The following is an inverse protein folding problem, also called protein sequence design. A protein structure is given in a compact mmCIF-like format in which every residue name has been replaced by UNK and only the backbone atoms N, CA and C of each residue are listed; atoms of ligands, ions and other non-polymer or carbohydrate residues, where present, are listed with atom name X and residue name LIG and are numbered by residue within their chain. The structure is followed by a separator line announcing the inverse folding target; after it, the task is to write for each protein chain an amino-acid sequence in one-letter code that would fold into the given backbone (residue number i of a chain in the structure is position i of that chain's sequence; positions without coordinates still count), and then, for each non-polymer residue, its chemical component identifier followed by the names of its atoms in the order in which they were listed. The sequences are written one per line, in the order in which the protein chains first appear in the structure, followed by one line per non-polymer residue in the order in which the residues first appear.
data_IF_161508220849
#
_entry.id   IF_161508220849
#
_cell.length_a   1.000
_cell.length_b   1.000
_cell.length_c   1.000
_cell.angle_alpha   90.00
_cell.angle_beta   90.00
_cell.angle_gamma   90.00
#
_symmetry.space_group_name_H-M   'P 1'
#
loop_
_entity.id
_entity.type
_entity.pdbx_description
1 polymer ?
#
# COMPACT_ATOMS: atom_id res chain seq x y z
N UNK A 1 -0.47 -15.10 -2.25
CA UNK A 1 1.14 -15.14 -2.39
C UNK A 1 1.17 -13.58 -1.50
N UNK A 2 2.54 -13.84 -0.64
CA UNK A 2 3.39 -12.61 -1.25
C UNK A 2 4.80 -12.41 -1.14
N UNK A 3 5.02 -11.40 -2.03
CA UNK A 3 6.30 -11.32 -2.27
C UNK A 3 7.18 -9.84 -1.62
N UNK A 4 8.37 -9.38 -1.81
CA UNK A 4 9.22 -8.17 -1.02
C UNK A 4 10.36 -8.27 -2.21
N UNK A 5 11.21 -7.73 -3.08
CA UNK A 5 11.54 -7.08 -3.82
C UNK A 5 12.22 -6.21 -3.05
N UNK A 6 13.70 -6.52 -2.51
CA UNK A 6 14.75 -5.55 -2.23
C UNK A 6 15.81 -5.81 -3.11
N UNK A 7 16.95 -4.83 -2.66
CA UNK A 7 18.37 -4.33 -3.42
C UNK A 7 18.79 -2.94 -3.11
N UNK A 8 20.40 -3.04 -3.85
CA UNK A 8 20.86 -1.92 -3.47
C UNK A 8 20.35 -0.59 -4.61
N UNK A 9 20.84 0.57 -4.56
CA UNK A 9 20.33 1.66 -5.60
C UNK A 9 20.85 1.14 -7.48
N UNK A 10 20.40 1.06 -8.05
CA UNK A 10 20.36 0.46 -9.66
C UNK A 10 19.99 -0.81 -10.17
N UNK A 11 20.13 -1.52 -9.12
CA UNK A 11 20.18 -3.56 -9.03
C UNK A 11 18.30 -3.86 -9.94
N UNK A 12 17.92 -2.33 -10.53
CA UNK A 12 16.62 -2.95 -11.04
C UNK A 12 15.27 -3.29 -10.37
N UNK A 13 14.95 -3.04 -9.09
CA UNK A 13 14.20 -3.35 -8.54
C UNK A 13 13.01 -2.91 -8.58
N UNK A 14 12.76 -1.86 -9.35
CA UNK A 14 11.46 -1.38 -9.75
C UNK A 14 10.87 -1.91 -11.03
N UNK A 15 11.77 -2.14 -12.14
CA UNK A 15 11.68 -2.58 -13.32
C UNK A 15 11.20 -4.12 -13.16
N UNK A 16 11.81 -5.07 -12.46
CA UNK A 16 11.41 -6.23 -12.03
C UNK A 16 10.43 -6.06 -11.26
N UNK A 17 9.92 -5.37 -10.13
CA UNK A 17 8.92 -5.77 -9.79
C UNK A 17 7.69 -5.01 -10.98
N UNK A 18 7.60 -4.49 -11.73
CA UNK A 18 6.61 -3.71 -12.64
C UNK A 18 6.37 -5.14 -13.58
N UNK A 19 7.56 -5.82 -14.21
CA UNK A 19 7.91 -6.87 -14.84
C UNK A 19 6.56 -7.74 -14.20
N UNK A 20 7.16 -8.50 -12.74
CA UNK A 20 6.63 -9.38 -11.94
C UNK A 20 5.21 -9.25 -11.78
N UNK A 21 4.97 -8.12 -11.73
CA UNK A 21 3.21 -7.82 -11.16
C UNK A 21 2.81 -7.43 -12.72
N UNK A 22 2.70 -7.13 -13.75
CA UNK A 22 2.65 -7.66 -15.12
C UNK A 22 2.26 -8.63 -15.61
N UNK A 23 3.29 -9.92 -15.41
CA UNK A 23 3.08 -11.44 -15.74
C UNK A 23 2.55 -11.97 -15.06
N UNK A 24 2.04 -11.55 -13.77
CA UNK A 24 1.51 -12.36 -12.63
C UNK A 24 -0.31 -12.08 -12.94
N UNK A 25 -0.32 -10.47 -13.34
CA UNK A 25 -1.62 -10.44 -13.94
C UNK A 25 -1.77 -10.83 -15.02
N UNK A 26 -1.21 -10.26 -16.62
CA UNK A 26 -1.92 -11.12 -17.63
C UNK A 26 -1.67 -12.15 -18.04
N UNK A 27 -0.73 -13.26 -17.56
CA UNK A 27 -0.13 -14.42 -18.17
C UNK A 27 -0.99 -15.48 -17.25
N UNK A 28 -0.53 -15.11 -15.59
CA UNK A 28 -1.52 -16.10 -14.89
C UNK A 28 -2.77 -15.45 -14.36
N UNK A 29 -3.58 -14.83 -14.56
CA UNK A 29 -4.48 -14.22 -13.94
C UNK A 29 -4.99 -13.57 -12.56
N UNK A 30 -4.03 -13.83 -11.70
CA UNK A 30 -3.84 -13.31 -10.34
C UNK A 30 -4.51 -11.62 -10.51
N UNK A 31 -4.78 -10.94 -9.54
CA UNK A 31 -5.53 -10.20 -8.80
C UNK A 31 -4.22 -9.81 -8.26
N UNK A 32 -3.08 -8.69 -8.45
CA UNK A 32 -2.07 -8.17 -8.20
C UNK A 32 -2.27 -6.97 -7.48
N UNK A 33 -1.71 -6.62 -6.20
CA UNK A 33 -1.50 -5.24 -5.43
C UNK A 33 -0.05 -5.11 -5.28
N UNK A 34 0.32 -3.91 -5.84
CA UNK A 34 2.03 -3.57 -5.77
C UNK A 34 1.83 -2.80 -4.74
N UNK A 35 2.77 -2.27 -3.89
CA UNK A 35 3.21 -1.24 -2.83
C UNK A 35 4.64 -0.64 -3.10
N UNK A 36 4.42 0.56 -3.80
CA UNK A 36 5.64 0.97 -3.84
C UNK A 36 6.29 1.62 -2.83
N UNK A 37 6.89 0.84 -1.80
CA UNK A 37 7.73 1.46 -1.08
C UNK A 37 9.72 2.26 -0.90
N UNK A 38 9.95 2.18 -2.33
CA UNK A 38 10.76 3.44 -2.35
C UNK A 38 9.91 4.54 -2.92
N UNK A 39 11.39 5.31 -1.93
CA UNK A 39 11.20 7.08 -2.02
C UNK A 39 11.23 7.73 -3.48
N UNK A 40 11.55 7.09 -4.76
CA UNK A 40 11.95 7.79 -6.02
C UNK A 40 10.15 7.36 -6.53
N UNK A 41 9.13 6.34 -6.30
CA UNK A 41 7.96 6.26 -6.35
C UNK A 41 7.54 5.92 -8.16
N UNK A 42 9.10 5.25 -8.51
CA UNK A 42 8.97 5.40 -9.82
C UNK A 42 8.18 4.02 -10.86
N UNK A 43 7.33 3.11 -9.35
CA UNK A 43 6.50 1.73 -10.05
C UNK A 43 5.68 2.31 -10.93
N UNK A 44 5.00 3.68 -10.45
CA UNK A 44 3.80 3.68 -11.43
C UNK A 44 4.40 3.83 -13.12
N UNK A 45 5.27 4.66 -13.30
CA UNK A 45 5.95 5.08 -14.52
C UNK A 45 6.70 3.76 -15.50
N UNK A 46 7.33 2.69 -14.41
CA UNK A 46 7.63 1.21 -15.19
C UNK A 46 6.11 0.42 -15.25
N UNK A 47 5.16 0.84 -14.82
CA UNK A 47 3.85 0.08 -15.07
C UNK A 47 3.22 0.85 -16.62
N UNK A 48 3.72 1.62 -16.81
CA UNK A 48 3.43 2.79 -17.90
C UNK A 48 2.14 3.42 -17.76
N UNK A 49 1.97 4.11 -16.41
CA UNK A 49 0.93 4.57 -16.63
C UNK A 49 0.84 6.02 -16.84
N UNK A 50 -0.84 6.45 -17.44
CA UNK A 50 -0.60 7.55 -17.91
C UNK A 50 -1.69 8.48 -17.17
N UNK A 51 -1.62 9.95 -17.47
CA UNK A 51 -2.05 11.11 -16.74
C UNK A 51 -3.44 10.54 -16.03
N UNK A 52 -4.18 9.81 -17.20
CA UNK A 52 -5.50 9.76 -16.93
C UNK A 52 -5.85 8.33 -15.65
N UNK A 53 -4.44 7.46 -16.12
CA UNK A 53 -4.77 6.67 -14.81
C UNK A 53 -4.64 6.97 -13.41
N UNK A 54 -3.90 7.78 -13.35
CA UNK A 54 -3.09 9.02 -12.13
C UNK A 54 -4.55 9.75 -11.86
N UNK A 55 -5.27 9.95 -12.66
CA UNK A 55 -6.77 10.88 -12.17
C UNK A 55 -7.68 10.58 -11.63
N UNK A 56 -7.89 8.89 -11.77
CA UNK A 56 -8.59 8.32 -11.69
C UNK A 56 -10.60 8.64 -11.85
N UNK A 57 -10.30 9.75 -12.44
CA UNK A 57 -11.66 10.34 -12.87
C UNK A 57 -11.99 11.18 -11.99
N UNK A 58 -13.67 11.08 -11.34
CA UNK A 58 -14.32 11.72 -10.34
C UNK A 58 -13.69 11.40 -8.76
N UNK A 59 -13.53 10.31 -8.61
CA UNK A 59 -12.15 10.04 -7.45
C UNK A 59 -11.07 10.71 -7.15
N UNK A 60 -10.43 11.39 -8.18
CA UNK A 60 -8.75 12.06 -8.00
C UNK A 60 -8.31 11.22 -7.80
N UNK A 61 -6.78 11.84 -7.55
CA UNK A 61 -5.10 11.28 -7.60
C UNK A 61 -5.62 10.25 -6.56
N UNK A 62 -4.54 9.17 -6.21
CA UNK A 62 -4.55 8.34 -4.99
C UNK A 62 -4.12 9.30 -3.88
N UNK A 63 -4.87 9.21 -2.45
CA UNK A 63 -3.37 9.68 -1.33
C UNK A 63 -2.34 8.52 -1.58
N UNK A 64 -1.28 9.35 -1.35
CA UNK A 64 0.07 8.24 -0.43
C UNK A 64 -0.22 7.77 0.82
N UNK A 65 -0.37 6.67 1.01
CA UNK A 65 -0.56 5.85 1.92
C UNK A 65 0.12 6.33 3.34
N UNK A 66 1.71 6.28 3.08
CA UNK A 66 2.31 7.16 4.20
C UNK A 66 2.19 8.90 4.51
N UNK A 67 1.35 8.66 4.01
CA UNK A 67 0.91 10.51 4.71
C UNK A 67 -0.51 10.69 4.97
N UNK A 68 -1.33 9.26 5.01
CA UNK A 68 -2.92 9.31 5.55
C UNK A 68 -2.59 8.75 6.50
N UNK A 69 -1.55 8.83 7.77
CA UNK A 69 -1.89 7.83 8.73
C UNK A 69 -2.40 7.62 9.85
N UNK A 70 -3.19 8.49 10.27
CA UNK A 70 -4.12 8.87 11.35
C UNK A 70 -5.63 8.44 10.91
N UNK A 71 -5.92 8.28 9.03
CA UNK A 71 -7.22 7.64 9.09
C UNK A 71 -6.80 6.17 8.49
N UNK A 72 -5.85 5.62 8.54
CA UNK A 72 -5.19 4.27 8.55
C UNK A 72 -5.48 3.10 9.58
N UNK A 73 -4.74 4.21 11.03
CA UNK A 73 -5.09 3.70 12.04
C UNK A 73 -6.35 3.73 12.65
N UNK A 74 -7.09 4.66 12.48
CA UNK A 74 -8.36 4.90 12.89
C UNK A 74 -9.34 3.45 12.08
N UNK A 75 -9.16 3.35 10.97
CA UNK A 75 -9.76 2.99 10.04
C UNK A 75 -9.46 0.93 10.29
N UNK A 76 -8.04 0.60 10.70
CA UNK A 76 -7.70 -0.71 10.81
C UNK A 76 -8.31 -0.94 12.07
N UNK A 77 -8.23 -0.05 13.10
CA UNK A 77 -8.86 -0.20 14.49
C UNK A 77 -9.77 -0.75 14.50
N UNK A 78 -10.98 -0.89 13.86
CA UNK A 78 -12.04 -1.17 13.52
C UNK A 78 -12.93 -0.89 14.92
N UNK A 79 -13.20 -1.89 15.33
CA UNK A 79 -14.07 -2.20 16.58
C UNK A 79 -13.21 -2.79 17.67
N UNK A 80 -11.96 -3.13 17.65
CA UNK A 80 -10.89 -3.59 18.33
C UNK A 80 -10.97 -2.79 19.88
N UNK A 81 -11.83 -3.35 20.83
CA UNK A 81 -11.61 -3.29 22.06
C UNK A 81 -10.26 -2.93 22.78
N UNK A 82 -8.90 -2.82 22.31
CA UNK A 82 -7.50 -3.23 22.89
C UNK A 82 -6.89 -1.59 22.18
N UNK A 83 -7.51 -1.08 21.22
CA UNK A 83 -6.80 0.34 20.53
C UNK A 83 -7.87 1.39 20.83
N UNK A 84 -7.53 1.69 22.16
CA UNK A 84 -8.27 2.71 22.73
C UNK A 84 -7.48 4.54 22.35
N UNK A 85 -8.22 5.12 22.92
CA UNK A 85 -7.15 6.90 22.93
C UNK A 85 -5.79 6.48 23.77
N UNK A 86 -6.10 6.14 24.65
CA UNK A 86 -4.69 5.45 25.71
C UNK A 86 -3.64 4.71 25.31
N UNK A 87 -4.49 3.93 24.51
CA UNK A 87 -3.59 2.92 23.66
C UNK A 87 -4.00 2.71 22.23
N UNK A 88 -3.35 3.72 22.22
CA UNK A 88 -3.80 3.97 20.43
C UNK A 88 -2.76 2.97 19.51
N UNK A 89 -2.76 2.44 18.38
CA UNK A 89 -2.27 1.44 17.29
C UNK A 89 -1.05 2.24 16.91
N UNK A 90 0.16 1.55 17.12
CA UNK A 90 1.35 1.81 16.52
C UNK A 90 1.92 0.68 15.90
N UNK A 91 3.32 0.62 15.09
CA UNK A 91 3.70 0.07 14.15
C UNK A 91 3.63 -1.59 14.53
N UNK A 92 4.01 -1.59 15.57
CA UNK A 92 3.81 -3.22 15.88
C UNK A 92 2.49 -3.57 17.21
N UNK A 93 1.51 -2.88 16.90
CA UNK A 93 0.54 -3.16 17.46
C UNK A 93 -0.16 -4.40 16.63
N UNK A 94 -0.35 -5.79 16.97
CA UNK A 94 -1.06 -6.82 16.24
C UNK A 94 -2.51 -6.28 16.12
N UNK A 95 -3.27 -6.95 14.57
CA UNK A 95 -4.68 -6.97 14.83
C UNK A 95 -5.36 -8.01 16.15
N UNK A 96 -6.68 -7.74 16.06
CA UNK A 96 -7.10 -8.47 17.15
C UNK A 96 -8.27 -8.60 16.66
N UNK A 97 -8.91 -9.08 17.02
CA UNK A 97 -10.67 -8.93 17.47
C UNK A 97 -11.44 -7.63 17.01
N UNK A 98 -12.28 -7.76 16.24
CA UNK A 98 -12.43 -6.39 15.85
C UNK A 98 -12.19 -5.47 15.05
N UNK A 99 -10.68 -5.61 14.51
CA UNK A 99 -9.68 -5.02 13.49
C UNK A 99 -10.00 -5.35 12.24
N UNK A 100 -9.88 -4.10 11.32
CA UNK A 100 -10.08 -4.67 9.98
C UNK A 100 -9.06 -5.08 9.41
N UNK A 101 -9.02 -5.59 8.44
CA UNK A 101 -7.85 -6.55 8.05
C UNK A 101 -7.91 -5.87 5.80
N UNK A 102 -6.22 -5.69 5.52
CA UNK A 102 -6.60 -5.45 4.27
C UNK A 102 -6.23 -6.88 3.26
N UNK A 103 -7.56 -7.13 2.75
CA UNK A 103 -8.06 -8.06 2.14
C UNK A 103 -8.08 -7.43 0.67
N UNK A 104 -7.47 -8.22 -0.15
CA UNK A 104 -7.58 -8.01 -1.42
C UNK A 104 -9.32 -8.17 -2.21
N UNK A 105 -9.27 -9.57 -2.05
CA UNK A 105 -10.97 -9.86 -2.54
C UNK A 105 -12.04 -8.73 -2.59
N UNK A 106 -11.96 -7.96 -1.31
CA UNK A 106 -13.18 -7.56 -1.02
C UNK A 106 -13.04 -5.81 -1.61
N UNK A 107 -14.05 -5.24 -1.66
CA UNK A 107 -14.58 -3.76 -1.45
C UNK A 107 -14.45 -2.94 -0.17
N UNK A 108 -13.64 -1.81 -0.27
CA UNK A 108 -13.43 -1.36 0.72
C UNK A 108 -13.29 -0.20 0.37
N UNK A 109 -13.08 1.14 1.89
CA UNK A 109 -12.88 2.22 1.80
C UNK A 109 -11.56 2.42 1.68
N UNK A 110 -10.06 1.83 2.08
CA UNK A 110 -9.20 2.20 1.80
C UNK A 110 -8.82 2.26 0.10
N UNK A 111 -9.15 1.20 -0.25
CA UNK A 111 -9.34 1.13 -1.83
C UNK A 111 -9.34 2.15 -2.90
N UNK A 112 -10.56 3.13 -2.06
CA UNK A 112 -11.27 4.29 -2.94
C UNK A 112 -9.80 5.08 -2.75
N UNK A 113 -9.57 5.66 -1.52
CA UNK A 113 -8.69 6.23 -1.16
C UNK A 113 -7.16 5.73 -2.02
N UNK A 114 -6.90 4.88 -2.00
CA UNK A 114 -5.35 4.72 -1.83
C UNK A 114 -4.99 3.68 -3.24
N UNK A 115 -5.78 3.11 -3.87
CA UNK A 115 -5.84 2.46 -5.18
C UNK A 115 -5.82 2.97 -6.50
N UNK A 116 -4.36 2.79 -6.85
CA UNK A 116 -4.62 3.22 -9.08
C UNK A 116 -4.35 2.14 -9.36
N UNK A 117 -5.55 2.05 -10.67
CA UNK A 117 -5.16 0.58 -11.77
C UNK A 117 -4.11 1.02 -13.04
N UNK A 118 -2.91 0.39 -13.61
CA UNK A 118 -2.70 0.44 -14.40
C UNK A 118 -2.28 -0.44 -15.11
N UNK A 119 -2.81 -0.71 -16.38
CA UNK A 119 -2.36 -1.47 -17.13
C UNK A 119 -3.23 -3.32 -16.30
N UNK A 120 -4.74 -2.65 -15.68
CA UNK A 120 -4.60 -3.77 -15.05
C UNK A 120 -4.24 -4.52 -13.42
N UNK A 121 -3.10 -3.95 -13.18
CA UNK A 121 -2.69 -3.95 -11.71
C UNK A 121 -3.15 -3.00 -10.68
N UNK A 122 -2.98 -3.61 -9.73
CA UNK A 122 -2.99 -2.36 -8.61
C UNK A 122 -2.52 -2.20 -7.59
N UNK A 123 -2.39 -0.53 -7.73
CA UNK A 123 -0.92 0.03 -6.89
C UNK A 123 -1.37 0.98 -5.78
N UNK A 124 -0.50 0.89 -4.76
CA UNK A 124 -0.86 2.00 -3.77
C UNK A 124 0.91 2.36 -3.62
N UNK A 125 1.04 3.80 -3.39
CA UNK A 125 1.96 4.72 -3.03
C UNK A 125 2.54 4.51 -1.50
N UNK A 126 3.36 4.60 -1.16
CA UNK A 126 3.34 4.50 0.59
C UNK A 126 3.72 6.50 0.45
N UNK A 127 4.46 7.05 -0.81
CA UNK A 127 4.58 8.53 -1.20
C UNK A 127 6.05 8.55 -0.70
N UNK A 128 6.48 9.92 -0.87
CA UNK A 128 7.93 10.71 -0.58
C UNK A 128 7.76 11.29 1.12
N UNK A 129 8.91 11.87 1.50
CA UNK A 129 8.70 12.45 2.31
C UNK A 129 8.19 14.13 2.22
N UNK A 130 7.83 14.29 3.18
CA UNK A 130 6.75 15.79 3.05
C UNK A 130 8.26 16.21 3.86
N UNK A 131 7.84 18.08 4.04
CA UNK A 131 8.98 19.03 4.38
C UNK A 131 8.95 19.14 6.10
N UNK A 132 8.07 18.39 6.66
CA UNK A 132 7.70 17.75 7.74
C UNK A 132 8.58 16.89 8.42
N UNK A 133 8.58 15.97 7.15
CA UNK A 133 9.35 14.51 7.80
C UNK A 133 11.37 14.50 7.43
N UNK A 134 11.38 15.43 6.47
CA UNK A 134 13.25 16.05 6.43
C UNK A 134 13.98 15.97 7.54
N UNK A 135 14.64 15.28 7.43
CA UNK A 135 15.37 15.04 8.38
C UNK A 135 15.19 15.06 9.85
N UNK A 136 13.69 14.93 10.26
CA UNK A 136 13.01 14.20 11.32
C UNK A 136 12.53 12.63 11.31
N UNK A 137 12.03 11.98 10.59
CA UNK A 137 12.23 10.77 10.48
C UNK A 137 12.78 9.75 9.65
N UNK A 138 12.88 8.42 10.17
CA UNK A 138 13.41 7.57 8.98
C UNK A 138 12.35 7.11 7.85
N UNK A 139 12.43 7.25 6.56
CA UNK A 139 11.32 6.33 5.68
C UNK A 139 10.12 5.30 6.14
N UNK A 140 11.02 4.38 6.53
CA UNK A 140 10.87 3.13 7.00
C UNK A 140 9.55 3.57 8.47
N UNK A 141 9.60 4.84 8.82
CA UNK A 141 8.11 5.51 9.90
C UNK A 141 6.85 5.12 8.86
N UNK A 142 7.05 5.43 7.29
CA UNK A 142 6.07 5.82 6.32
C UNK A 142 5.48 4.44 5.88
N UNK A 143 6.37 3.46 6.40
CA UNK A 143 5.80 1.94 5.65
C UNK A 143 5.02 1.48 6.61
N UNK A 144 4.06 1.70 7.33
CA UNK A 144 2.87 1.80 8.25
C UNK A 144 2.89 -0.02 8.12
N UNK A 145 2.36 -0.28 9.38
CA UNK A 145 2.03 -1.76 9.28
C UNK A 145 1.88 -3.05 8.24
N UNK A 146 2.36 -2.88 7.12
CA UNK A 146 2.30 -3.55 5.98
C UNK A 146 2.24 -5.01 6.54
N UNK A 147 2.49 -5.82 7.85
CA UNK A 147 2.90 -7.01 7.58
C UNK A 147 1.94 -7.45 8.75
N UNK A 148 1.14 -7.21 9.43
CA UNK A 148 0.00 -7.74 10.22
C UNK A 148 -1.26 -7.61 10.18
N UNK A 149 -1.62 -6.65 9.57
CA UNK A 149 -2.81 -6.29 9.03
C UNK A 149 -3.54 -7.13 7.39
N UNK A 150 -2.09 -7.00 7.29
CA UNK A 150 -2.33 -8.23 5.63
C UNK A 150 -2.40 -9.23 6.43
N UNK A 151 -3.97 -9.74 6.29
CA UNK A 151 -4.36 -10.98 5.61
C UNK A 151 -4.76 -11.30 4.57
N UNK A 152 -3.72 -12.53 4.15
CA UNK A 152 -4.49 -12.98 2.61
C UNK A 152 -4.85 -14.13 3.36
N UNK A 153 -6.52 -14.30 3.61
CA UNK A 153 -6.71 -15.41 3.98
C UNK A 153 -6.37 -16.63 2.70
N UNK A 154 -5.82 -17.31 3.69
CA UNK A 154 -5.55 -18.59 2.61
C UNK A 154 -6.97 -19.73 3.59
N UNK A 155 -7.69 -20.02 2.65
CA UNK A 155 -9.31 -20.49 2.78
C UNK A 155 -9.21 -21.31 3.61
N UNK A 156 -10.37 -20.95 4.57
CA UNK A 156 -11.47 -22.21 4.77
C UNK A 156 -12.38 -20.67 5.11
#
# INVERSE_FOLDING_TARGET
MRIAVYGKGGSGKTTVSASLMQFLHDFSGFRVLGIDGDHNLHLSQELGATLADLQRGEKGVALDFGNDLDWLRHYFAGSNPHITAELPMIKTTPPGEGSRLLRLSEPAQWRDRYVTVIGGVELIRVGDFTSDDYRKKCFHSKNWCDRDFFKARLGR
#
